data_IF_722874617429
#
_entry.id   IF_722874617429
#
_cell.length_a   1.000
_cell.length_b   1.000
_cell.length_c   1.000
_cell.angle_alpha   90.00
_cell.angle_beta   90.00
_cell.angle_gamma   90.00
#
_symmetry.space_group_name_H-M   'P 1'
#
loop_
_entity.id
_entity.type
_entity.pdbx_description
1 polymer ?
#
# COMPACT_ATOMS: atom_id res chain seq x y z
N UNK A 1 -42.30 24.59 -14.15
CA UNK A 1 -41.01 24.62 -14.60
C UNK A 1 -39.93 23.36 -13.57
N UNK A 2 -39.90 22.34 -13.98
CA UNK A 2 -38.96 21.19 -13.53
C UNK A 2 -37.35 21.36 -13.29
N UNK A 3 -36.96 21.25 -11.90
CA UNK A 3 -35.73 21.10 -11.43
C UNK A 3 -35.36 20.00 -11.87
N UNK A 4 -34.22 20.21 -12.97
CA UNK A 4 -33.52 19.18 -13.05
C UNK A 4 -32.20 18.86 -11.99
N UNK A 5 -32.40 17.44 -11.65
CA UNK A 5 -31.12 17.24 -10.29
C UNK A 5 -30.07 16.47 -10.77
N UNK A 6 -28.97 17.04 -10.62
CA UNK A 6 -27.88 16.22 -11.06
C UNK A 6 -27.08 15.68 -10.20
N UNK A 7 -27.77 15.09 -8.69
CA UNK A 7 -26.86 14.49 -7.74
C UNK A 7 -25.77 13.42 -8.09
N UNK A 8 -26.67 12.39 -8.65
CA UNK A 8 -25.28 11.49 -9.27
C UNK A 8 -24.99 11.30 -10.07
N UNK A 9 -25.05 12.52 -11.25
CA UNK A 9 -23.49 12.46 -11.61
C UNK A 9 -22.41 13.10 -11.31
N UNK A 10 -22.87 14.35 -10.49
CA UNK A 10 -22.13 14.96 -9.55
C UNK A 10 -20.97 14.34 -9.04
N UNK A 11 -22.01 13.45 -8.27
CA UNK A 11 -21.21 11.90 -6.78
C UNK A 11 -20.01 11.07 -7.44
N UNK A 12 -21.22 10.74 -8.39
CA UNK A 12 -19.66 9.80 -9.45
C UNK A 12 -18.53 10.49 -10.20
N UNK A 13 -18.57 11.92 -10.44
CA UNK A 13 -17.49 12.75 -10.97
C UNK A 13 -16.36 12.99 -10.14
N UNK A 14 -16.79 13.33 -8.55
CA UNK A 14 -15.88 13.29 -7.63
C UNK A 14 -15.22 11.77 -6.73
N UNK A 15 -16.37 10.94 -7.43
CA UNK A 15 -15.55 9.58 -6.64
C UNK A 15 -14.93 9.27 -7.74
N UNK A 16 -14.57 9.43 -8.88
CA UNK A 16 -13.39 9.00 -9.91
C UNK A 16 -12.08 10.34 -9.79
N UNK A 17 -12.74 11.70 -9.54
CA UNK A 17 -11.43 12.34 -9.33
C UNK A 17 -10.76 11.66 -7.80
N UNK A 18 -11.34 11.22 -7.24
CA UNK A 18 -10.92 11.17 -5.82
C UNK A 18 -9.99 9.65 -5.75
N UNK A 19 -10.76 8.62 -6.51
CA UNK A 19 -9.87 7.64 -7.01
C UNK A 19 -8.82 7.98 -7.75
N UNK A 20 -8.78 8.60 -8.40
CA UNK A 20 -7.26 9.44 -9.27
C UNK A 20 -6.25 9.46 -7.98
N UNK A 21 -6.70 10.41 -7.25
CA UNK A 21 -5.69 10.89 -6.54
C UNK A 21 -5.42 10.16 -5.55
N UNK A 22 -6.14 9.05 -4.89
CA UNK A 22 -5.70 8.74 -4.04
C UNK A 22 -4.62 7.70 -4.65
N UNK A 23 -5.35 7.07 -5.88
CA UNK A 23 -4.12 5.93 -6.79
C UNK A 23 -3.14 6.95 -6.37
N UNK A 24 -2.73 8.05 -7.01
CA UNK A 24 -1.47 9.15 -7.14
C UNK A 24 -0.86 9.08 -6.12
N UNK A 25 -1.08 9.42 -4.89
CA UNK A 25 -0.66 9.36 -3.26
C UNK A 25 -0.07 7.99 -2.93
N UNK A 26 -0.82 6.71 -3.39
CA UNK A 26 -0.56 5.58 -3.03
C UNK A 26 1.29 4.74 -4.21
N UNK A 27 0.89 5.34 -5.38
CA UNK A 27 1.67 5.27 -6.12
C UNK A 27 3.20 6.36 -5.69
N UNK A 28 3.03 7.53 -4.77
CA UNK A 28 3.76 8.19 -4.13
C UNK A 28 5.03 7.10 -2.94
N UNK A 29 4.22 6.88 -2.50
CA UNK A 29 5.10 6.22 -1.27
C UNK A 29 5.13 4.97 -1.71
N UNK A 30 4.74 3.86 -2.78
CA UNK A 30 4.74 2.87 -3.00
C UNK A 30 6.37 2.76 -3.60
N UNK A 31 6.51 4.01 -4.94
CA UNK A 31 7.84 4.23 -5.34
C UNK A 31 8.50 4.49 -4.18
N UNK A 32 8.58 5.45 -3.18
CA UNK A 32 9.91 5.63 -2.07
C UNK A 32 9.59 4.55 -0.78
N UNK A 33 9.13 4.03 -0.86
CA UNK A 33 9.26 2.18 0.12
C UNK A 33 9.95 1.52 -0.69
N UNK A 34 9.89 1.35 -1.70
CA UNK A 34 11.05 0.47 -2.92
C UNK A 34 12.19 1.47 -3.19
N UNK A 35 12.71 2.76 -3.12
CA UNK A 35 14.01 3.07 -2.89
C UNK A 35 14.73 3.30 -1.29
N UNK A 36 13.92 3.51 -0.57
CA UNK A 36 14.02 3.32 0.69
C UNK A 36 15.00 2.03 1.33
N UNK A 37 14.52 1.36 0.44
CA UNK A 37 14.38 -0.36 1.22
C UNK A 37 15.79 -0.76 0.79
N UNK A 38 17.08 0.06 1.45
CA UNK A 38 18.55 0.05 1.37
C UNK A 38 19.01 -0.91 1.60
N UNK A 39 20.32 -1.94 1.31
CA UNK A 39 20.62 -3.32 1.06
C UNK A 39 20.90 -4.21 1.51
N UNK A 40 20.58 -5.65 1.81
CA UNK A 40 21.55 -6.28 2.62
C UNK A 40 21.09 -8.20 2.16
N UNK A 41 20.26 -7.80 0.91
CA UNK A 41 19.48 -9.49 1.02
C UNK A 41 19.21 -9.24 -0.74
N UNK A 42 19.42 -10.33 -1.74
CA UNK A 42 18.41 -9.97 -2.94
C UNK A 42 16.60 -9.89 -2.49
N UNK A 43 16.60 -8.82 -1.90
CA UNK A 43 15.10 -8.20 -1.85
C UNK A 43 14.44 -8.18 -2.94
N UNK A 44 14.44 -8.44 -4.48
CA UNK A 44 14.21 -8.27 -5.09
C UNK A 44 12.84 -8.90 -5.41
N UNK A 45 12.50 -9.72 -4.28
CA UNK A 45 11.08 -10.45 -3.70
C UNK A 45 10.11 -9.72 -3.22
N UNK A 46 11.03 -8.60 -2.34
CA UNK A 46 10.33 -7.62 -1.04
C UNK A 46 9.89 -6.73 -1.76
N UNK A 47 10.47 -6.17 -2.63
CA UNK A 47 10.51 -4.85 -3.60
C UNK A 47 9.15 -4.85 -3.97
N UNK A 48 9.39 -6.33 -5.40
CA UNK A 48 8.13 -6.48 -6.21
C UNK A 48 6.98 -6.87 -5.54
N UNK A 49 6.79 -7.29 -4.05
CA UNK A 49 5.79 -7.29 -3.26
C UNK A 49 5.21 -6.28 -2.37
N UNK A 50 5.98 -4.94 -2.79
CA UNK A 50 5.11 -3.21 -1.96
C UNK A 50 4.58 -2.84 -2.78
N UNK A 51 3.31 -3.15 -2.75
CA UNK A 51 2.20 -2.38 -3.98
C UNK A 51 1.47 -1.76 -3.29
N UNK A 52 0.52 -0.93 -3.75
CA UNK A 52 -0.83 0.03 -4.10
C UNK A 52 -1.93 -0.93 -4.62
N UNK A 53 -1.70 -1.87 -5.08
CA UNK A 53 -2.48 -2.71 -6.11
C UNK A 53 -2.80 -4.25 -4.85
N UNK A 54 -4.01 -3.92 -3.97
CA UNK A 54 -3.88 -5.12 -3.14
C UNK A 54 -4.31 -6.11 -3.68
N UNK A 55 -4.51 -5.99 -5.25
CA UNK A 55 -4.42 -7.91 -5.71
C UNK A 55 -3.47 -8.65 -5.53
N UNK A 56 -3.15 -9.27 -5.05
CA UNK A 56 -2.49 -10.64 -5.16
C UNK A 56 -1.39 -10.45 -4.17
N UNK A 57 -1.56 -11.81 -4.00
CA UNK A 57 0.16 -12.40 -2.80
C UNK A 57 0.86 -11.95 -3.70
N UNK A 58 1.87 -11.23 -3.29
CA UNK A 58 3.24 -10.95 -3.88
C UNK A 58 3.98 -12.51 -3.88
N UNK A 59 3.49 -13.53 -3.68
CA UNK A 59 3.67 -14.76 -4.11
C UNK A 59 3.88 -15.21 -5.61
N UNK A 60 2.74 -14.10 -6.36
CA UNK A 60 2.13 -14.28 -8.01
C UNK A 60 3.51 -13.79 -8.53
N UNK A 61 4.67 -13.98 -9.45
CA UNK A 61 5.10 -13.05 -10.42
C UNK A 61 3.97 -12.89 -11.69
N UNK A 62 3.10 -11.95 -11.71
CA UNK A 62 2.48 -11.42 -12.72
C UNK A 62 1.38 -10.08 -12.48
N UNK A 63 0.78 -10.02 -13.42
CA UNK A 63 -0.40 -8.74 -13.27
C UNK A 63 -1.51 -9.56 -12.21
N UNK A 64 -1.36 -9.19 -11.18
CA UNK A 64 -2.61 -10.14 -10.50
C UNK A 64 -4.17 -9.27 -10.74
N UNK A 65 -5.14 -10.70 -11.44
CA UNK A 65 -6.31 -10.13 -11.71
C UNK A 65 -7.07 -10.38 -11.01
N UNK A 66 -7.25 -11.31 -9.80
CA UNK A 66 -8.12 -11.33 -9.03
C UNK A 66 -7.48 -10.73 -7.59
N UNK A 67 -8.61 -9.99 -6.79
CA UNK A 67 -8.66 -8.87 -5.46
C UNK A 67 -7.85 -9.62 -4.61
N UNK A 68 -6.59 -9.44 -3.37
CA UNK A 68 -5.89 -10.37 -2.43
C UNK A 68 -7.48 -10.95 -1.76
N UNK A 69 -7.43 -11.72 -1.10
CA UNK A 69 -8.47 -13.01 -0.49
C UNK A 69 -8.30 -12.25 1.10
N UNK A 70 -9.53 -12.47 2.07
CA UNK A 70 -9.13 -12.22 3.70
C UNK A 70 -8.11 -13.52 4.12
N UNK A 71 -7.66 -14.31 3.46
CA UNK A 71 -6.62 -15.36 3.93
C UNK A 71 -5.67 -14.85 3.86
N UNK A 72 -4.99 -13.83 3.06
CA UNK A 72 -3.87 -13.34 2.98
C UNK A 72 -3.53 -12.56 4.20
N UNK A 73 -4.27 -12.61 5.16
CA UNK A 73 -3.78 -11.71 6.56
C UNK A 73 -3.52 -10.52 6.00
N UNK A 74 -4.74 -9.69 5.39
CA UNK A 74 -4.59 -8.57 5.27
C UNK A 74 -6.11 -7.59 5.03
N UNK A 75 -6.62 -7.01 5.95
CA UNK A 75 -7.86 -6.84 6.27
C UNK A 75 -8.65 -5.85 4.55
N UNK A 76 -9.11 -6.11 4.15
CA UNK A 76 -9.88 -5.18 2.73
C UNK A 76 -10.45 -4.37 3.38
N UNK A 77 -10.34 -3.20 2.27
CA UNK A 77 -10.44 -1.88 2.42
C UNK A 77 -12.37 -2.00 3.23
N UNK A 78 -13.00 -1.69 4.06
CA UNK A 78 -13.55 -1.70 4.12
C UNK A 78 -14.73 -0.39 3.50
N UNK A 79 -14.08 0.68 3.07
CA UNK A 79 -14.53 2.04 2.40
C UNK A 79 -14.31 1.83 0.76
N UNK A 80 -15.13 2.26 0.22
CA UNK A 80 -14.93 2.20 -1.36
C UNK A 80 -13.72 2.96 -1.68
N UNK A 81 -13.21 3.81 -0.91
CA UNK A 81 -12.21 4.79 -1.08
C UNK A 81 -11.54 5.04 -0.42
N UNK A 82 -10.98 4.01 0.18
CA UNK A 82 -9.77 3.84 0.82
C UNK A 82 -8.03 3.38 -0.29
N UNK A 83 -7.11 3.59 -0.24
CA UNK A 83 -5.62 3.32 -0.74
C UNK A 83 -5.29 2.57 0.42
N UNK A 84 -4.60 1.26 0.19
CA UNK A 84 -3.51 1.21 0.95
C UNK A 84 -2.24 0.54 0.30
N UNK A 85 -1.25 0.88 0.68
CA UNK A 85 0.15 0.40 0.48
C UNK A 85 0.89 -0.68 1.62
N UNK A 86 1.59 -1.93 1.02
CA UNK A 86 1.96 -2.81 2.04
C UNK A 86 2.69 -3.64 1.04
N UNK A 87 2.67 -4.45 2.23
CA UNK A 87 3.42 -6.19 1.59
C UNK A 87 2.79 -7.07 2.37
N UNK A 88 2.11 -7.86 1.89
CA UNK A 88 2.50 -9.26 0.95
C UNK A 88 3.21 -9.93 1.56
N UNK A 89 4.17 -10.10 1.98
CA UNK A 89 5.68 -11.06 2.37
C UNK A 89 5.40 -11.25 4.33
N UNK A 90 5.71 -12.61 4.57
CA UNK A 90 5.52 -12.74 6.31
C UNK A 90 6.74 -11.71 6.52
N UNK A 91 7.65 -12.25 6.19
CA UNK A 91 8.98 -11.95 6.22
C UNK A 91 8.78 -9.99 6.41
N UNK A 92 8.48 -9.51 5.66
CA UNK A 92 8.23 -8.06 5.53
C UNK A 92 7.99 -7.15 7.01
N UNK A 93 7.06 -7.54 7.54
CA UNK A 93 6.99 -7.33 8.88
C UNK A 93 8.08 -7.23 9.77
N UNK A 94 9.10 -8.02 9.64
CA UNK A 94 10.24 -8.61 10.09
C UNK A 94 11.24 -7.35 10.08
N UNK A 95 11.14 -7.52 8.94
CA UNK A 95 12.32 -6.28 8.14
C UNK A 95 11.94 -4.96 8.74
N UNK A 96 10.40 -4.78 8.79
CA UNK A 96 9.80 -3.40 8.90
C UNK A 96 10.06 -2.74 10.49
N UNK A 97 9.86 -3.81 11.12
CA UNK A 97 9.45 -3.61 13.17
C UNK A 97 11.26 -4.23 13.86
N UNK A 98 11.69 -4.76 12.63
CA UNK A 98 12.76 -6.13 13.73
C UNK A 98 12.28 -7.28 13.92
N UNK A 99 12.96 -8.20 14.36
CA UNK A 99 12.63 -9.37 15.27
C UNK A 99 13.56 -9.68 15.60
N UNK A 100 13.00 -10.54 16.99
CA UNK A 100 14.32 -10.98 18.18
C UNK A 100 13.82 -12.14 18.61
N UNK A 101 14.29 -13.42 18.49
CA UNK A 101 13.27 -14.72 18.61
C UNK A 101 13.85 -15.75 18.11
N UNK A 102 12.85 -16.57 18.23
CA UNK A 102 13.08 -17.81 17.54
C UNK A 102 12.01 -18.14 16.44
N UNK A 103 12.21 -18.35 15.23
CA UNK A 103 11.00 -18.41 14.57
C UNK A 103 9.99 -20.23 14.45
N UNK A 104 9.26 -20.24 14.12
CA UNK A 104 8.20 -21.40 13.97
C UNK A 104 9.03 -22.98 13.73
N UNK A 105 10.43 -22.34 13.14
CA UNK A 105 11.14 -23.28 12.26
C UNK A 105 12.38 -23.70 13.31
N UNK A 106 12.61 -23.03 14.36
CA UNK A 106 13.31 -23.09 15.25
C UNK A 106 14.60 -21.93 14.85
N UNK A 107 14.90 -21.33 14.35
CA UNK A 107 15.83 -20.42 13.23
C UNK A 107 16.02 -19.07 14.52
N UNK A 108 17.03 -18.96 15.58
CA UNK A 108 17.55 -17.87 15.91
C UNK A 108 17.72 -16.49 15.02
N UNK A 109 16.87 -15.31 15.17
CA UNK A 109 16.98 -14.56 14.33
C UNK A 109 17.47 -12.95 16.07
N UNK A 110 17.78 -12.52 15.04
CA UNK A 110 18.84 -11.31 16.38
C UNK A 110 18.45 -10.11 14.56
N UNK A 111 17.73 -10.03 14.67
CA UNK A 111 17.34 -8.89 13.38
C UNK A 111 16.70 -7.84 13.78
N UNK A 112 17.97 -6.77 13.38
CA UNK A 112 17.62 -5.21 13.70
C UNK A 112 16.26 -4.32 12.81
N UNK A 113 15.63 -3.58 13.29
CA UNK A 113 14.65 -3.17 12.41
C UNK A 113 15.26 -2.07 11.12
N UNK A 114 14.77 -2.28 9.97
CA UNK A 114 14.73 -1.50 8.83
C UNK A 114 13.47 -0.50 8.14
N UNK A 115 13.05 -0.13 8.49
CA UNK A 115 12.20 0.99 8.26
C UNK A 115 11.99 1.44 7.20
N UNK A 116 10.66 1.37 5.78
CA UNK A 116 10.94 1.67 4.52
C UNK A 116 9.20 1.85 4.56
N UNK A 117 8.70 1.64 5.39
CA UNK A 117 7.59 1.70 4.58
C UNK A 117 6.35 3.42 5.36
N UNK A 118 7.04 3.60 6.70
CA UNK A 118 6.90 4.51 7.35
C UNK A 118 7.48 6.16 6.86
N UNK A 119 8.67 5.77 6.81
CA UNK A 119 9.56 6.60 6.53
C UNK A 119 8.63 7.07 4.63
N UNK A 120 8.80 6.27 4.05
CA UNK A 120 8.29 6.85 2.93
C UNK A 120 6.72 7.38 2.91
N UNK A 121 5.99 7.11 3.96
CA UNK A 121 4.87 7.88 4.41
C UNK A 121 5.19 9.17 5.27
N UNK A 122 6.16 9.02 5.64
CA UNK A 122 6.19 10.66 6.63
C UNK A 122 6.92 11.63 5.54
N UNK A 123 7.92 11.00 4.18
CA UNK A 123 8.08 12.30 3.45
C UNK A 123 7.40 12.43 2.57
N UNK A 124 6.19 11.99 2.06
CA UNK A 124 4.83 11.97 1.32
C UNK A 124 3.74 12.55 1.83
N UNK A 125 3.77 12.88 3.10
CA UNK A 125 2.77 13.13 3.88
C UNK A 125 2.06 14.50 3.11
N UNK A 126 3.34 15.62 3.62
CA UNK A 126 2.73 16.63 3.38
C UNK A 126 1.92 16.91 1.36
N UNK A 127 2.58 16.32 0.77
CA UNK A 127 2.44 16.12 -0.74
C UNK A 127 0.82 15.45 -0.76
N UNK A 128 0.80 14.68 0.07
CA UNK A 128 -0.70 13.74 0.14
C UNK A 128 -1.64 14.64 0.62
N UNK A 129 -1.50 15.57 1.57
CA UNK A 129 -2.33 16.51 1.97
C UNK A 129 -2.69 17.48 0.72
N UNK A 130 -1.85 17.78 0.47
CA UNK A 130 -2.28 18.49 -0.66
C UNK A 130 -2.89 18.40 -1.69
N UNK A 131 -2.51 17.08 -2.34
CA UNK A 131 -3.20 16.45 -3.36
C UNK A 131 -4.83 16.49 -2.71
N UNK A 132 -5.25 16.11 -1.54
CA UNK A 132 -6.63 15.88 -0.70
C UNK A 132 -6.89 17.02 -0.84
N UNK A 133 -6.55 18.19 -0.63
CA UNK A 133 -7.10 19.82 -0.60
C UNK A 133 -7.61 19.89 -1.94
N UNK A 134 -6.99 19.79 -3.46
CA UNK A 134 -7.38 19.60 -4.68
C UNK A 134 -8.26 19.27 -4.71
N UNK A 135 -9.50 18.42 -4.35
CA UNK A 135 -10.48 17.03 -4.82
C UNK A 135 -11.61 18.84 -4.39
N UNK A 136 -11.70 19.77 -3.81
CA UNK A 136 -13.08 20.76 -3.40
C UNK A 136 -12.19 21.90 -3.78
#
# INVERSE_FOLDING_TARGET
MAVKWYGKEVINKINTESIKIISKACFMVERDAKILQTPHVDTGRLRASISSNWTGSGLSRGKVTTPAKPEDGIEQPTKKLTGVVGSNVSYARRIELGFVGVDSLGRKYNQQPYPYLRPALHKNEKKILELFKNII
#
